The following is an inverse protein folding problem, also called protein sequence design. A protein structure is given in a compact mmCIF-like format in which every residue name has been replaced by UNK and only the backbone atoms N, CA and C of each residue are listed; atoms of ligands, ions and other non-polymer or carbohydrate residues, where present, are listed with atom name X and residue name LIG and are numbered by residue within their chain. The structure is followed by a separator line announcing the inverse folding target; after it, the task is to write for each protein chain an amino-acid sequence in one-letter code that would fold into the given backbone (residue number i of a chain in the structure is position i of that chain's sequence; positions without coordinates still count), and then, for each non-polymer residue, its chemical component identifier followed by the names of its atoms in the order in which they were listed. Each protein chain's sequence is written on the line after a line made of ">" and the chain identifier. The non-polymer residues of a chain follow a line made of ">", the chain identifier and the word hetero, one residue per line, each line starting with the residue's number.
data_IF_479744945808
#
_entry.id   IF_479744945808
#
_cell.length_a   1.000
_cell.length_b   1.000
_cell.length_c   1.000
_cell.angle_alpha   90.00
_cell.angle_beta   90.00
_cell.angle_gamma   90.00
#
_symmetry.space_group_name_H-M   'P 1'
#
loop_
_entity.id
_entity.type
_entity.pdbx_description
1 polymer ?
#
# COMPACT_ATOMS: atom_id res chain seq x y z
N UNK A 1 -59.29 30.62 38.52
CA UNK A 1 -58.63 30.82 37.07
C UNK A 1 -56.62 30.81 37.52
N UNK A 2 -56.94 28.96 37.11
CA UNK A 2 -56.55 27.88 36.55
C UNK A 2 -56.44 28.49 34.63
N UNK A 3 -54.77 28.89 34.13
CA UNK A 3 -54.45 28.11 32.78
C UNK A 3 -52.97 28.26 32.49
N UNK A 4 -52.22 28.12 34.23
CA UNK A 4 -50.83 28.19 33.30
C UNK A 4 -49.40 27.16 33.86
N UNK A 5 -50.49 25.86 34.76
CA UNK A 5 -49.89 24.44 34.32
C UNK A 5 -49.35 23.75 33.93
N UNK A 6 -50.52 24.23 32.12
CA UNK A 6 -50.42 22.75 31.31
C UNK A 6 -48.93 23.26 30.27
N UNK A 7 -48.55 24.49 30.34
CA UNK A 7 -47.70 24.79 29.52
C UNK A 7 -45.88 24.60 29.83
N UNK A 8 -45.65 24.36 30.81
CA UNK A 8 -44.61 23.71 31.83
C UNK A 8 -44.25 22.25 31.41
N UNK A 9 -45.92 21.67 31.99
CA UNK A 9 -44.88 19.87 31.68
C UNK A 9 -44.88 19.34 30.00
N UNK A 10 -45.71 20.53 29.15
CA UNK A 10 -45.27 20.26 27.57
C UNK A 10 -44.07 20.50 27.18
N UNK A 11 -43.78 21.41 27.78
CA UNK A 11 -41.84 21.99 27.01
C UNK A 11 -40.92 21.04 27.43
N UNK A 12 -41.14 20.49 29.00
CA UNK A 12 -40.48 19.81 29.60
C UNK A 12 -40.35 18.33 29.03
N UNK A 13 -41.22 17.94 28.14
CA UNK A 13 -41.45 16.40 27.83
C UNK A 13 -41.16 16.45 26.38
N UNK A 14 -41.08 17.91 25.41
CA UNK A 14 -40.71 18.17 24.34
C UNK A 14 -39.09 18.29 24.34
N UNK A 15 -37.97 18.76 25.21
CA UNK A 15 -36.55 18.62 25.31
C UNK A 15 -36.30 17.80 25.71
N UNK A 16 -36.74 16.32 26.46
CA UNK A 16 -36.57 15.20 26.65
C UNK A 16 -36.24 14.28 25.55
N UNK A 17 -37.42 14.05 25.16
CA UNK A 17 -37.84 13.53 23.63
C UNK A 17 -36.77 13.64 22.49
N UNK A 18 -36.62 15.24 22.39
CA UNK A 18 -35.47 16.01 21.41
C UNK A 18 -33.88 15.99 21.81
N UNK A 19 -33.68 15.35 22.48
CA UNK A 19 -32.65 15.15 23.51
C UNK A 19 -31.97 13.76 22.84
N UNK A 20 -33.23 12.75 23.65
CA UNK A 20 -33.10 10.83 23.51
C UNK A 20 -33.12 11.08 21.66
N UNK A 21 -34.03 11.82 20.59
CA UNK A 21 -33.44 11.74 19.29
C UNK A 21 -32.22 12.14 18.61
N UNK A 22 -31.51 13.19 19.15
CA UNK A 22 -30.45 13.72 18.64
C UNK A 22 -29.42 12.53 19.29
N UNK A 23 -29.54 11.75 20.77
CA UNK A 23 -27.99 11.05 20.50
C UNK A 23 -28.19 9.43 19.60
N UNK A 24 -29.29 9.34 19.02
CA UNK A 24 -29.24 7.98 18.31
C UNK A 24 -28.78 8.11 16.94
N UNK A 25 -28.48 9.57 16.52
CA UNK A 25 -28.01 9.90 14.97
C UNK A 25 -26.35 9.65 15.14
N UNK A 26 -26.18 9.51 15.91
CA UNK A 26 -24.14 9.75 15.93
C UNK A 26 -23.65 7.78 15.93
N UNK A 27 -24.49 7.17 15.88
CA UNK A 27 -24.35 5.46 15.75
C UNK A 27 -24.32 4.84 14.65
N UNK A 28 -23.86 5.37 13.27
CA UNK A 28 -23.50 4.99 11.81
C UNK A 28 -22.30 4.59 12.33
N UNK A 29 -21.50 3.38 13.35
CA UNK A 29 -20.57 2.61 13.13
C UNK A 29 -20.94 1.39 11.97
N UNK A 30 -20.12 1.59 10.75
CA UNK A 30 -19.91 1.45 9.95
C UNK A 30 -18.76 -0.57 10.39
N UNK A 31 -19.72 -0.92 11.29
CA UNK A 31 -19.03 -2.50 11.37
C UNK A 31 -18.75 -2.57 9.53
N UNK A 32 -17.30 -2.58 9.24
CA UNK A 32 -16.90 -3.87 8.62
C UNK A 32 -17.86 -4.87 8.46
N UNK A 33 -18.64 -5.58 7.70
CA UNK A 33 -18.76 -6.99 7.83
C UNK A 33 -17.82 -7.47 7.24
N UNK A 34 -16.81 -8.58 7.75
CA UNK A 34 -16.11 -9.30 7.41
C UNK A 34 -16.37 -10.63 7.17
N UNK A 35 -16.62 -10.28 5.18
CA UNK A 35 -17.00 -11.26 4.29
C UNK A 35 -15.58 -12.55 4.26
N UNK A 36 -16.26 -13.28 4.39
CA UNK A 36 -15.44 -14.68 4.79
C UNK A 36 -14.22 -14.66 3.82
N UNK A 37 -13.26 -15.24 4.24
CA UNK A 37 -11.82 -15.43 3.70
C UNK A 37 -12.25 -16.22 2.35
N UNK A 38 -11.90 -15.55 0.92
CA UNK A 38 -11.59 -16.33 0.02
C UNK A 38 -11.19 -17.61 -0.19
N UNK A 39 -11.34 -18.44 -0.92
CA UNK A 39 -10.43 -19.94 -0.75
C UNK A 39 -9.19 -19.58 -0.71
N UNK A 40 -8.71 -18.61 -1.69
CA UNK A 40 -7.39 -17.91 -2.07
C UNK A 40 -6.66 -17.53 -0.79
N UNK A 41 -7.35 -16.60 -0.44
CA UNK A 41 -6.72 -15.77 0.50
C UNK A 41 -6.31 -17.30 2.17
N UNK A 42 -7.76 -17.67 2.37
CA UNK A 42 -7.40 -19.14 3.20
C UNK A 42 -6.32 -19.81 3.00
N UNK A 43 -5.86 -20.27 1.65
CA UNK A 43 -4.78 -20.67 0.94
C UNK A 43 -3.24 -19.81 1.30
N UNK A 44 -3.26 -18.55 1.29
CA UNK A 44 -1.74 -17.72 1.50
C UNK A 44 -1.89 -17.58 3.06
N UNK A 45 -3.16 -18.01 3.66
CA UNK A 45 -2.25 -17.93 5.26
C UNK A 45 -2.03 -19.16 5.47
N UNK A 46 -2.54 -20.35 5.27
CA UNK A 46 -1.70 -21.85 5.44
C UNK A 46 -0.43 -21.52 5.08
N UNK A 47 -0.23 -21.38 3.50
CA UNK A 47 1.13 -21.25 3.20
C UNK A 47 2.18 -20.02 4.08
N UNK A 48 1.54 -18.99 4.77
CA UNK A 48 2.09 -18.20 5.82
C UNK A 48 2.72 -19.03 6.83
N UNK A 49 2.19 -19.74 7.29
CA UNK A 49 1.54 -20.44 8.64
C UNK A 49 2.88 -21.81 8.59
N UNK A 50 2.45 -22.29 6.91
CA UNK A 50 3.87 -23.20 7.05
C UNK A 50 5.36 -23.01 6.92
N UNK A 51 5.22 -21.40 6.87
CA UNK A 51 6.69 -20.55 7.15
C UNK A 51 7.22 -20.60 8.25
N UNK A 52 6.54 -21.19 9.47
CA UNK A 52 6.95 -21.94 10.70
C UNK A 52 6.98 -22.89 11.01
N UNK A 53 7.10 -24.00 9.90
CA UNK A 53 7.27 -24.72 10.50
C UNK A 53 8.31 -25.76 10.26
N UNK A 54 8.12 -26.80 11.54
CA UNK A 54 9.58 -27.71 11.80
C UNK A 54 10.51 -27.69 10.63
N UNK A 55 9.97 -28.28 9.80
CA UNK A 55 10.65 -28.94 8.95
C UNK A 55 10.69 -28.23 7.19
N UNK A 56 12.02 -28.04 7.36
CA UNK A 56 12.79 -26.86 6.08
C UNK A 56 12.14 -27.30 4.88
N UNK A 57 11.97 -28.19 4.12
CA UNK A 57 11.22 -28.69 3.23
C UNK A 57 9.59 -28.16 2.65
N UNK A 58 9.13 -27.77 4.27
CA UNK A 58 7.68 -27.47 4.41
C UNK A 58 8.00 -26.03 3.92
N UNK A 59 9.04 -25.06 4.89
CA UNK A 59 9.32 -23.62 4.23
C UNK A 59 9.56 -23.37 3.08
N UNK A 60 10.39 -23.89 2.82
CA UNK A 60 10.73 -23.46 1.22
C UNK A 60 9.54 -23.58 0.39
N UNK A 61 8.58 -25.09 0.03
CA UNK A 61 7.72 -25.01 -0.46
C UNK A 61 6.84 -23.92 -0.67
N UNK A 62 6.50 -23.82 0.66
CA UNK A 62 5.28 -22.72 1.12
C UNK A 62 5.96 -21.29 0.45
N UNK A 63 7.66 -20.91 0.97
CA UNK A 63 7.90 -19.60 0.29
C UNK A 63 7.88 -19.47 -1.55
N UNK A 64 8.08 -20.77 -1.74
CA UNK A 64 7.80 -20.92 -3.36
C UNK A 64 6.46 -20.66 -3.74
N UNK A 65 5.59 -21.28 -2.89
CA UNK A 65 4.05 -21.22 -4.09
C UNK A 65 3.84 -19.58 -3.26
N UNK A 66 4.39 -19.01 -1.86
CA UNK A 66 3.73 -17.53 -1.85
C UNK A 66 4.69 -16.37 -2.98
N UNK A 67 5.57 -16.49 -3.10
CA UNK A 67 6.23 -15.96 -4.61
C UNK A 67 5.85 -16.07 -5.72
N UNK A 68 5.35 -17.23 -5.96
CA UNK A 68 4.19 -17.51 -7.37
C UNK A 68 2.83 -16.91 -7.00
N UNK A 69 2.03 -16.79 -6.13
CA UNK A 69 0.87 -16.27 -5.92
C UNK A 69 0.97 -14.87 -6.41
N UNK A 70 2.19 -14.25 -6.25
CA UNK A 70 2.22 -13.09 -6.75
C UNK A 70 1.79 -11.63 -5.66
N UNK A 71 1.15 -10.57 -6.19
CA UNK A 71 0.73 -9.25 -5.53
C UNK A 71 -0.64 -9.95 -5.10
N UNK A 72 -1.33 -11.19 -5.01
CA UNK A 72 -2.75 -11.76 -4.53
C UNK A 72 -2.46 -12.07 -3.37
N UNK A 73 -0.95 -12.31 -2.77
CA UNK A 73 -0.35 -12.22 -1.56
C UNK A 73 0.46 -11.13 -0.71
N UNK A 74 -0.17 -10.10 -1.21
CA UNK A 74 0.98 -8.84 -1.01
C UNK A 74 0.02 -8.28 0.77
N UNK A 75 -1.32 -8.76 0.73
CA UNK A 75 -2.23 -7.97 1.83
C UNK A 75 -1.58 -8.85 3.31
N UNK A 76 -1.70 -10.15 2.83
CA UNK A 76 -1.74 -11.41 4.19
C UNK A 76 -0.05 -11.63 4.48
N UNK A 77 0.55 -11.16 3.11
CA UNK A 77 2.19 -11.37 3.48
C UNK A 77 2.42 -9.93 4.98
N UNK A 78 1.93 -8.51 4.33
CA UNK A 78 1.80 -7.18 5.23
C UNK A 78 1.34 -7.20 6.51
N UNK A 79 0.55 -8.14 6.62
CA UNK A 79 0.17 -8.49 8.01
C UNK A 79 0.91 -9.62 9.21
N UNK A 80 1.20 -10.67 8.19
CA UNK A 80 2.44 -11.21 8.34
C UNK A 80 3.85 -10.79 9.07
N UNK A 81 4.30 -9.58 9.08
CA UNK A 81 5.42 -8.94 9.23
C UNK A 81 4.93 -8.78 10.58
N UNK A 82 3.65 -8.89 11.19
CA UNK A 82 3.72 -8.90 12.70
C UNK A 82 3.51 -9.65 13.32
N UNK A 83 3.48 -10.87 12.96
CA UNK A 83 3.66 -12.47 13.39
C UNK A 83 4.12 -12.31 14.59
N UNK A 84 3.74 -13.10 15.77
CA UNK A 84 4.61 -13.64 17.13
C UNK A 84 5.82 -14.57 16.73
N UNK A 85 5.65 -15.40 15.96
CA UNK A 85 6.28 -16.33 15.20
C UNK A 85 7.61 -15.43 14.57
N UNK A 86 8.67 -15.85 15.36
CA UNK A 86 10.40 -15.46 14.49
C UNK A 86 10.66 -15.56 13.32
N UNK A 87 10.51 -16.66 12.95
CA UNK A 87 10.79 -17.22 11.69
C UNK A 87 10.18 -16.66 10.69
N UNK A 88 8.73 -16.87 10.67
CA UNK A 88 7.40 -16.48 10.05
C UNK A 88 7.84 -15.00 9.89
N UNK A 89 7.84 -14.22 10.78
CA UNK A 89 8.52 -12.72 10.33
C UNK A 89 9.77 -12.60 9.38
N UNK A 90 10.88 -13.38 10.21
CA UNK A 90 12.21 -13.07 8.95
C UNK A 90 11.81 -13.66 7.60
N UNK A 91 11.25 -14.96 7.28
CA UNK A 91 10.23 -15.20 6.19
C UNK A 91 9.88 -14.23 4.97
N UNK A 92 8.82 -13.98 6.25
CA UNK A 92 7.73 -12.89 5.48
C UNK A 92 8.39 -11.80 5.22
N UNK A 93 9.50 -10.90 5.53
CA UNK A 93 10.24 -9.82 5.16
C UNK A 93 11.21 -10.31 4.03
N UNK A 94 11.37 -10.81 3.98
CA UNK A 94 12.02 -11.84 2.80
C UNK A 94 11.18 -11.77 1.07
N UNK A 95 10.29 -12.27 1.57
CA UNK A 95 9.29 -12.64 0.42
C UNK A 95 8.87 -11.61 0.14
N UNK A 96 8.41 -10.64 0.63
CA UNK A 96 7.61 -9.37 0.92
C UNK A 96 8.10 -8.41 -0.17
N UNK A 97 10.25 -8.37 0.34
CA UNK A 97 10.87 -7.19 -0.43
C UNK A 97 10.77 -8.03 -1.65
N UNK A 98 10.83 -9.39 -2.06
CA UNK A 98 11.44 -10.18 -3.12
C UNK A 98 9.91 -9.66 -4.07
N UNK A 99 9.12 -10.07 -3.83
CA UNK A 99 7.74 -9.91 -4.31
C UNK A 99 7.29 -8.18 -4.81
N UNK A 100 7.80 -7.50 -3.91
CA UNK A 100 7.25 -5.80 -4.45
C UNK A 100 8.28 -5.24 -5.48
N UNK A 101 10.01 -6.20 -5.56
CA UNK A 101 10.44 -6.15 -6.30
C UNK A 101 10.12 -6.71 -7.75
N UNK A 102 9.74 -8.00 -8.11
CA UNK A 102 9.29 -8.79 -8.87
C UNK A 102 7.96 -7.97 -9.19
N UNK A 103 7.03 -7.31 -9.01
CA UNK A 103 6.29 -6.52 -9.54
C UNK A 103 6.49 -5.35 -10.21
N UNK A 104 7.52 -4.82 -9.44
CA UNK A 104 8.18 -3.53 -10.24
C UNK A 104 8.58 -3.55 -11.21
N UNK A 105 9.46 -4.52 -11.12
CA UNK A 105 10.20 -5.08 -12.44
C UNK A 105 9.10 -5.80 -13.80
N UNK A 106 7.89 -6.37 -13.18
CA UNK A 106 6.77 -6.47 -13.99
C UNK A 106 6.31 -5.51 -14.89
N UNK A 107 5.90 -4.35 -13.85
CA UNK A 107 5.25 -3.22 -14.13
C UNK A 107 6.14 -2.16 -15.45
N UNK A 108 7.85 -2.39 -14.94
CA UNK A 108 8.61 -1.71 -15.72
C UNK A 108 8.32 -2.53 -17.35
N UNK A 109 8.48 -3.43 -17.39
CA UNK A 109 8.41 -4.53 -18.46
C UNK A 109 6.77 -4.21 -19.60
N UNK A 110 6.13 -4.39 -18.59
CA UNK A 110 4.86 -3.67 -19.71
C UNK A 110 5.07 -2.87 -19.89
N UNK A 111 5.25 -1.39 -19.23
CA UNK A 111 5.42 0.03 -20.26
C UNK A 111 6.21 0.32 -20.88
N UNK A 112 7.28 -0.45 -20.43
CA UNK A 112 8.61 -0.39 -22.30
C UNK A 112 7.96 -1.14 -23.14
N UNK A 113 7.08 -2.18 -23.40
CA UNK A 113 6.43 -3.00 -24.38
C UNK A 113 5.03 -1.91 -24.68
N UNK A 114 4.83 -1.39 -24.07
CA UNK A 114 3.18 -0.53 -23.95
C UNK A 114 3.58 0.65 -24.86
N UNK A 115 4.01 0.28 -26.25
CA UNK A 115 4.08 1.56 -27.01
C UNK A 115 3.31 2.37 -27.76
N UNK A 116 2.14 1.68 -27.97
CA UNK A 116 0.60 1.97 -28.28
C UNK A 116 0.57 3.04 -27.63
N UNK A 117 0.58 3.29 -26.11
CA UNK A 117 0.28 3.88 -24.79
C UNK A 117 -1.43 3.43 -24.13
N UNK A 118 -1.81 1.87 -24.69
CA UNK A 118 -2.72 1.46 -24.52
C UNK A 118 -3.16 1.31 -23.30
N UNK A 119 -1.71 0.67 -22.20
CA UNK A 119 -2.64 0.43 -20.73
C UNK A 119 -2.21 1.73 -19.91
N UNK A 120 -2.88 2.25 -18.47
CA UNK A 120 -2.59 3.13 -17.98
C UNK A 120 -1.27 2.92 -16.82
N UNK A 121 -0.27 3.81 -17.21
CA UNK A 121 0.91 3.48 -15.44
C UNK A 121 1.14 4.46 -14.86
N UNK A 122 1.13 4.28 -13.60
CA UNK A 122 1.10 4.97 -12.57
C UNK A 122 2.55 4.95 -11.95
N UNK A 123 3.35 6.12 -13.38
CA UNK A 123 4.70 6.13 -12.93
C UNK A 123 5.24 7.47 -13.01
N UNK A 124 5.75 7.80 -11.90
CA UNK A 124 5.95 9.48 -11.67
C UNK A 124 6.94 9.97 -12.40
N UNK A 125 6.73 11.34 -12.65
CA UNK A 125 6.70 12.33 -13.86
C UNK A 125 6.84 11.75 -15.53
N UNK A 126 6.16 10.71 -15.96
CA UNK A 126 6.22 9.99 -17.15
C UNK A 126 5.49 11.25 -17.64
N UNK A 127 4.95 11.38 -17.43
CA UNK A 127 4.01 12.81 -18.50
C UNK A 127 4.92 13.95 -18.97
N UNK A 128 5.62 14.26 -17.94
CA UNK A 128 6.29 15.28 -18.39
C UNK A 128 7.36 14.67 -19.22
N UNK A 129 8.27 13.54 -18.78
CA UNK A 129 9.48 13.22 -19.24
C UNK A 129 8.97 12.81 -20.92
N UNK A 130 7.29 12.23 -21.24
CA UNK A 130 7.13 11.92 -22.87
C UNK A 130 6.76 13.24 -23.14
N UNK A 131 6.20 14.58 -22.94
CA UNK A 131 6.16 15.64 -23.77
C UNK A 131 7.46 16.63 -24.08
N UNK A 132 8.24 16.10 -23.34
CA UNK A 132 9.89 17.05 -23.78
C UNK A 132 10.94 15.86 -24.41
N UNK A 133 10.53 14.31 -24.26
CA UNK A 133 11.81 13.18 -24.91
C UNK A 133 10.80 12.66 -26.20
N UNK A 134 9.75 12.21 -25.72
CA UNK A 134 9.01 11.34 -26.27
C UNK A 134 8.74 9.90 -25.70
N UNK A 135 7.60 9.04 -27.01
CA UNK A 135 7.13 7.63 -26.12
C UNK A 135 7.56 6.51 -26.85
N UNK A 136 9.05 7.06 -27.52
CA UNK A 136 9.41 5.61 -28.68
C UNK A 136 9.98 4.86 -28.05
N UNK A 137 9.77 3.22 -28.11
CA UNK A 137 10.58 2.10 -27.45
C UNK A 137 11.84 2.57 -26.69
N UNK A 138 12.76 3.66 -27.41
CA UNK A 138 14.07 3.24 -26.94
C UNK A 138 13.43 4.73 -25.86
N UNK A 139 12.74 5.96 -25.99
CA UNK A 139 12.65 6.80 -24.85
C UNK A 139 11.84 5.97 -23.61
N UNK A 140 11.16 5.03 -23.70
CA UNK A 140 10.88 4.07 -22.52
C UNK A 140 11.65 3.54 -22.09
N UNK A 141 12.49 2.74 -22.60
CA UNK A 141 13.43 1.93 -22.27
C UNK A 141 14.86 2.95 -21.30
N UNK A 142 14.52 4.41 -21.94
CA UNK A 142 15.23 4.85 -20.94
C UNK A 142 14.48 5.59 -19.88
N UNK A 143 13.38 5.68 -19.95
CA UNK A 143 12.88 6.31 -18.98
C UNK A 143 12.65 5.41 -17.49
N UNK A 144 12.42 3.85 -18.10
CA UNK A 144 12.41 3.20 -17.27
C UNK A 144 13.69 2.36 -16.70
N UNK A 145 15.06 2.37 -17.53
CA UNK A 145 16.61 3.05 -16.50
C UNK A 145 16.45 3.95 -14.81
N UNK A 146 15.84 5.39 -15.43
CA UNK A 146 15.91 6.47 -14.59
C UNK A 146 15.00 5.56 -13.47
N UNK A 147 13.63 5.12 -13.90
CA UNK A 147 12.71 4.90 -12.54
C UNK A 147 13.43 3.94 -11.55
N UNK A 148 14.39 3.01 -12.30
CA UNK A 148 14.72 1.74 -11.75
C UNK A 148 16.04 2.48 -10.38
N UNK A 149 16.73 3.35 -10.90
CA UNK A 149 17.73 3.93 -10.68
C UNK A 149 17.65 4.72 -9.42
N UNK A 150 16.23 6.24 -10.13
CA UNK A 150 16.66 7.12 -9.33
C UNK A 150 14.65 7.69 -9.27
N UNK A 151 13.60 6.60 -8.98
CA UNK A 151 12.40 6.80 -8.49
C UNK A 151 12.76 7.92 -7.24
N UNK A 152 13.05 7.98 -6.69
CA UNK A 152 12.69 9.44 -5.19
C UNK A 152 12.92 10.57 -6.34
N UNK A 153 13.74 10.57 -6.82
CA UNK A 153 14.32 11.63 -7.46
C UNK A 153 12.80 12.46 -8.89
N UNK A 154 12.24 11.07 -9.23
CA UNK A 154 11.20 11.25 -10.03
C UNK A 154 9.79 11.74 -9.50
N UNK A 155 9.67 11.51 -8.21
CA UNK A 155 8.56 11.51 -7.52
C UNK A 155 8.84 12.89 -6.87
N UNK A 156 9.82 13.63 -6.22
CA UNK A 156 10.57 14.55 -5.84
C UNK A 156 9.79 15.43 -7.02
N UNK A 157 10.21 14.80 -8.29
CA UNK A 157 10.21 16.19 -9.44
C UNK A 157 8.39 16.35 -9.56
N UNK A 158 7.76 15.10 -9.98
CA UNK A 158 6.16 15.47 -9.65
C UNK A 158 5.46 16.18 -8.92
N UNK A 159 6.49 15.87 -7.78
CA UNK A 159 5.31 16.32 -6.32
C UNK A 159 5.85 17.80 -6.30
N UNK A 160 6.74 18.49 -6.78
CA UNK A 160 7.51 19.55 -6.76
C UNK A 160 7.94 19.97 -5.53
N UNK A 161 8.29 18.80 -4.47
CA UNK A 161 8.80 19.00 -3.38
C UNK A 161 10.38 19.13 -3.34
N UNK A 162 11.33 19.13 -2.57
CA UNK A 162 12.31 20.07 -2.60
C UNK A 162 13.79 18.80 -3.24
N UNK A 163 13.90 18.90 -4.06
CA UNK A 163 14.82 18.60 -4.90
C UNK A 163 16.16 18.18 -4.65
N UNK A 164 16.51 19.67 -3.60
CA UNK A 164 17.68 19.36 -3.29
C UNK A 164 17.84 18.34 -1.70
N UNK A 165 17.05 18.47 -0.95
CA UNK A 165 17.07 17.56 -0.07
C UNK A 165 17.05 16.12 -0.52
N UNK A 166 16.68 15.60 -1.77
CA UNK A 166 16.62 14.12 -2.14
C UNK A 166 17.92 13.98 -2.91
N UNK A 167 18.11 14.85 -3.56
CA UNK A 167 19.87 14.99 -3.81
C UNK A 167 20.67 14.98 -3.11
N UNK A 168 21.27 15.48 -1.60
CA UNK A 168 21.78 15.57 -0.95
C UNK A 168 21.87 14.30 -0.18
N UNK A 169 20.86 13.51 0.39
CA UNK A 169 20.24 12.12 1.29
C UNK A 169 20.89 11.48 -0.17
N UNK A 170 20.72 11.16 -1.62
CA UNK A 170 21.18 10.05 -2.18
C UNK A 170 22.67 10.10 -2.69
N UNK A 171 23.05 11.56 -2.51
CA UNK A 171 24.58 12.09 -2.83
C UNK A 171 24.90 10.87 -1.27
N UNK A 172 24.88 11.20 0.03
CA UNK A 172 24.98 10.68 1.47
C UNK A 172 25.03 8.54 1.16
N UNK A 173 24.43 8.44 0.87
CA UNK A 173 23.62 7.17 0.19
C UNK A 173 25.31 6.57 -0.38
N UNK A 174 25.41 7.26 -1.63
CA UNK A 174 26.36 7.12 -2.10
C UNK A 174 28.02 7.36 -1.93
N UNK A 175 28.14 8.12 -1.23
CA UNK A 175 29.16 8.95 -0.35
C UNK A 175 29.51 8.47 1.47
N UNK A 176 28.96 7.26 1.62
CA UNK A 176 28.79 7.19 3.04
C UNK A 176 30.05 7.44 3.50
N UNK A 177 31.41 7.58 3.58
CA UNK A 177 32.64 8.13 4.09
C UNK A 177 32.82 9.58 4.04
N UNK A 178 32.04 10.44 3.16
CA UNK A 178 32.27 11.73 2.63
C UNK A 178 32.05 13.05 3.22
N UNK A 179 31.43 13.16 4.32
CA UNK A 179 30.43 13.93 5.17
C UNK A 179 31.06 14.17 6.63
N UNK A 180 32.05 13.75 6.99
CA UNK A 180 32.79 14.32 8.50
C UNK A 180 34.25 15.45 8.18
N UNK A 181 33.65 16.49 8.03
CA UNK A 181 34.59 17.83 7.66
C UNK A 181 33.81 18.89 8.20
#
# INVERSE_FOLDING_TARGET
>A
MNRNSRTLRKKLFVTTVGVLILLCLNSSVLVAQDEPPSAEQAKIVELIKQLGSESFQIREQAQAQLLATGLAAQDELSKALKSADLEIRFRVRRIYVQLLQMDFQRRLTLFVNDVDGKLKHDLPAWKMYRDKVGSSLAHRKLFASMVRVEAPFLIAIEAKTDIYSTLNTRLKDLQPYGSTA
#
